data_IF_742758567803
#
_entry.id   IF_742758567803
#
_cell.length_a   1.000
_cell.length_b   1.000
_cell.length_c   1.000
_cell.angle_alpha   90.00
_cell.angle_beta   90.00
_cell.angle_gamma   90.00
#
_symmetry.space_group_name_H-M   'P 1'
#
loop_
_entity.id
_entity.type
_entity.pdbx_description
1 polymer ?
#
# COMPACT_ATOMS: atom_id res chain seq x y z
N UNK A 1 -17.78 2.01 16.36
CA UNK A 1 -16.61 2.62 15.51
C UNK A 1 -15.90 1.01 15.15
N UNK A 2 -15.73 0.31 16.72
CA UNK A 2 -15.28 -1.24 16.29
C UNK A 2 -16.35 -2.65 15.86
N UNK A 3 -17.11 -1.95 16.00
CA UNK A 3 -18.72 -2.59 15.33
C UNK A 3 -18.53 -3.10 14.00
N UNK A 4 -18.48 -1.84 13.73
CA UNK A 4 -18.43 -1.48 11.89
C UNK A 4 -17.02 -2.30 11.39
N UNK A 5 -16.06 -2.21 11.73
CA UNK A 5 -15.01 -3.18 11.54
C UNK A 5 -14.98 -4.54 11.22
N UNK A 6 -15.42 -4.24 12.98
CA UNK A 6 -15.94 -5.77 12.58
C UNK A 6 -16.72 -6.87 11.70
N UNK A 7 -17.43 -5.97 11.34
CA UNK A 7 -18.39 -6.58 10.57
C UNK A 7 -18.25 -6.76 9.17
N UNK A 8 -17.22 -5.81 8.80
CA UNK A 8 -16.29 -5.89 7.23
C UNK A 8 -15.53 -6.85 7.30
N UNK A 9 -14.78 -6.94 8.14
CA UNK A 9 -13.70 -7.84 8.41
C UNK A 9 -14.62 -9.71 8.51
N UNK A 10 -15.67 -9.50 9.07
CA UNK A 10 -16.50 -10.97 8.87
C UNK A 10 -17.04 -10.92 7.39
N UNK A 11 -17.61 -10.27 6.41
CA UNK A 11 -18.04 -10.07 5.30
C UNK A 11 -16.85 -10.21 4.19
N UNK A 12 -15.98 -9.87 4.38
CA UNK A 12 -14.32 -10.06 3.74
C UNK A 12 -14.54 -11.56 3.86
N UNK A 13 -14.21 -11.68 5.26
CA UNK A 13 -13.50 -13.40 5.19
C UNK A 13 -14.55 -14.40 4.93
N UNK A 14 -15.77 -13.57 4.96
CA UNK A 14 -16.58 -15.00 4.41
C UNK A 14 -17.47 -15.28 2.90
N UNK A 15 -17.17 -13.92 2.34
CA UNK A 15 -17.10 -13.78 1.16
C UNK A 15 -16.12 -14.33 0.12
N UNK A 16 -14.93 -13.92 0.58
CA UNK A 16 -13.44 -13.94 -0.52
C UNK A 16 -13.28 -15.36 -0.27
N UNK A 17 -12.66 -16.06 -1.44
CA UNK A 17 -11.91 -17.40 -1.04
C UNK A 17 -10.28 -17.01 -0.96
N UNK A 18 -10.13 -17.17 0.54
CA UNK A 18 -8.37 -16.37 0.67
C UNK A 18 -7.44 -17.42 0.20
N UNK A 19 -6.63 -16.86 -0.36
CA UNK A 19 -5.56 -18.27 -1.06
C UNK A 19 -4.40 -16.83 -0.13
N UNK A 20 -3.20 -17.55 0.33
CA UNK A 20 -2.10 -17.59 0.78
C UNK A 20 -0.82 -17.82 0.21
N UNK A 21 0.19 -16.92 -0.16
CA UNK A 21 1.40 -17.34 -0.93
C UNK A 21 2.65 -16.82 -0.58
N UNK A 22 3.67 -17.57 -0.16
CA UNK A 22 4.80 -16.76 0.38
C UNK A 22 5.92 -17.06 0.28
N UNK A 23 6.63 -15.88 -0.28
CA UNK A 23 8.00 -16.05 -1.03
C UNK A 23 8.88 -15.57 -0.75
N UNK A 24 10.36 -15.99 -0.55
CA UNK A 24 11.35 -15.44 0.06
C UNK A 24 12.43 -14.43 -0.73
N UNK A 25 12.46 -12.87 -0.42
CA UNK A 25 12.94 -12.21 -1.56
C UNK A 25 14.58 -11.68 -1.06
N UNK A 26 15.31 -11.80 -1.42
CA UNK A 26 16.30 -11.26 -1.28
C UNK A 26 16.58 -9.70 -1.21
N UNK A 27 17.07 -8.96 -0.57
CA UNK A 27 16.96 -7.46 -0.55
C UNK A 27 18.27 -6.91 -0.26
N UNK A 28 19.15 -7.44 -0.54
CA UNK A 28 20.66 -7.18 -0.65
C UNK A 28 21.12 -6.12 -1.78
N UNK A 29 20.99 -6.05 -2.80
CA UNK A 29 20.24 -5.54 -3.93
C UNK A 29 20.15 -4.48 -3.53
N UNK A 30 18.71 -4.25 -3.46
CA UNK A 30 17.76 -3.27 -2.85
C UNK A 30 18.74 -2.05 -1.90
N UNK A 31 19.60 -2.77 -0.69
CA UNK A 31 19.98 -2.12 0.43
C UNK A 31 21.36 -1.24 -0.40
N UNK A 32 21.92 -2.27 -1.22
CA UNK A 32 22.94 -1.44 -1.66
C UNK A 32 22.88 -0.42 -2.57
N UNK A 33 21.93 -0.25 -3.21
CA UNK A 33 21.09 0.92 -4.10
C UNK A 33 20.67 1.79 -2.99
N UNK A 34 19.78 1.58 -1.83
CA UNK A 34 19.31 2.20 -0.80
C UNK A 34 20.86 2.83 -0.70
N UNK A 35 21.77 2.73 -0.11
CA UNK A 35 22.66 3.11 0.32
C UNK A 35 23.80 4.01 -0.42
N UNK A 36 23.92 3.81 -1.72
CA UNK A 36 24.06 4.69 -2.96
C UNK A 36 23.18 5.91 -2.50
N UNK A 37 22.16 6.20 -2.97
CA UNK A 37 20.44 7.17 -2.86
C UNK A 37 20.58 8.08 -1.55
N UNK A 38 21.01 7.49 -0.47
CA UNK A 38 21.28 7.81 0.61
C UNK A 38 22.74 8.94 0.36
N UNK A 39 23.62 8.43 -0.18
CA UNK A 39 24.63 9.74 -0.41
C UNK A 39 24.45 10.71 -1.23
N UNK A 40 23.39 10.06 -1.71
CA UNK A 40 23.01 11.39 -2.69
C UNK A 40 22.23 12.14 -2.13
N UNK A 41 21.63 11.97 -0.67
CA UNK A 41 20.63 12.74 0.12
C UNK A 41 19.21 12.24 0.24
N UNK A 42 19.13 11.99 -1.04
CA UNK A 42 17.58 11.11 -1.37
C UNK A 42 17.10 9.77 -0.59
N UNK A 43 16.51 10.39 0.85
CA UNK A 43 16.08 9.26 1.74
C UNK A 43 14.96 8.26 1.71
N UNK A 44 15.08 7.29 1.30
CA UNK A 44 14.24 6.03 0.15
C UNK A 44 14.39 4.91 1.71
N UNK A 45 13.15 4.02 1.66
CA UNK A 45 12.63 3.45 2.57
C UNK A 45 13.18 1.94 1.71
N UNK A 46 13.27 0.85 2.45
CA UNK A 46 12.93 -0.27 1.95
C UNK A 46 10.75 -0.59 1.05
N UNK A 47 9.80 -0.37 1.86
CA UNK A 47 8.95 -0.25 1.74
C UNK A 47 8.74 0.64 0.59
N UNK A 48 9.22 2.03 0.39
CA UNK A 48 8.67 2.35 -1.07
C UNK A 48 9.45 1.69 -2.42
N UNK A 49 10.57 0.86 -2.12
CA UNK A 49 11.00 -0.12 -3.26
C UNK A 49 9.54 -1.15 -3.38
N UNK A 50 9.20 -1.75 -2.73
CA UNK A 50 7.98 -2.33 -2.37
C UNK A 50 6.73 -2.07 -2.83
N UNK A 51 6.51 -0.82 -2.40
CA UNK A 51 5.59 -0.02 -2.96
C UNK A 51 5.81 -0.09 -4.99
N UNK A 52 6.21 0.49 -5.16
CA UNK A 52 6.93 0.42 -6.39
C UNK A 52 6.96 -0.91 -7.06
N UNK A 53 7.68 -1.94 -6.53
CA UNK A 53 7.61 -3.09 -7.20
C UNK A 53 5.98 -4.25 -7.66
N UNK A 54 5.56 -3.69 -6.43
CA UNK A 54 3.92 -3.94 -6.26
C UNK A 54 2.81 -3.28 -7.61
N UNK A 55 3.79 -1.94 -7.98
CA UNK A 55 3.12 -1.28 -8.70
C UNK A 55 3.38 -1.72 -10.33
N UNK A 56 4.44 -1.96 -10.28
CA UNK A 56 5.03 -2.53 -12.15
C UNK A 56 4.39 -3.87 -12.42
N UNK A 57 4.50 -4.61 -10.89
CA UNK A 57 3.86 -6.38 -10.99
C UNK A 57 2.36 -5.99 -11.33
N UNK A 58 1.49 -5.14 -10.92
CA UNK A 58 0.41 -4.52 -11.54
C UNK A 58 -0.27 -4.35 -12.56
N UNK A 59 0.65 -3.22 -13.41
CA UNK A 59 0.87 -3.05 -14.47
C UNK A 59 1.31 -4.31 -15.54
N UNK A 60 1.75 -4.95 -14.90
CA UNK A 60 2.71 -6.18 -15.81
C UNK A 60 1.26 -7.50 -16.19
N UNK A 61 0.71 -7.56 -14.84
CA UNK A 61 -0.66 -8.32 -14.81
C UNK A 61 -1.65 -7.42 -14.65
N UNK A 62 -2.30 -7.07 -15.20
CA UNK A 62 -3.53 -6.10 -15.13
C UNK A 62 -4.72 -6.74 -14.99
N UNK A 63 -4.96 -8.19 -15.18
CA UNK A 63 -5.86 -9.23 -14.33
C UNK A 63 -5.87 -9.24 -12.74
N UNK A 64 -4.73 -9.11 -12.28
CA UNK A 64 -4.22 -8.69 -10.54
C UNK A 64 -5.22 -7.48 -10.14
N UNK A 65 -5.25 -6.05 -11.49
CA UNK A 65 -5.62 -4.87 -10.73
C UNK A 65 -7.33 -5.07 -11.39
N UNK A 66 -7.86 -5.89 -10.72
CA UNK A 66 -9.84 -5.63 -10.50
C UNK A 66 -10.54 -5.28 -9.71
N UNK A 67 -11.35 -5.29 -9.91
CA UNK A 67 -12.68 -4.47 -8.46
C UNK A 67 -13.17 -5.71 -8.66
N UNK A 68 -13.74 -6.63 -8.00
CA UNK A 68 -15.20 -7.53 -7.78
C UNK A 68 -16.30 -6.93 -7.22
N UNK A 69 -17.46 -6.54 -8.23
CA UNK A 69 -18.48 -5.76 -8.17
C UNK A 69 -19.77 -7.18 -8.58
N UNK A 70 -20.05 -7.57 -7.45
CA UNK A 70 -21.04 -8.58 -7.50
C UNK A 70 -21.10 -9.91 -8.32
N UNK A 71 -20.93 -9.88 -9.71
CA UNK A 71 -21.45 -10.05 -10.55
C UNK A 71 -20.66 -10.01 -11.91
N UNK A 72 -19.40 -9.27 -11.55
CA UNK A 72 -18.57 -9.00 -12.86
C UNK A 72 -17.40 -8.15 -12.67
N UNK A 73 -16.09 -8.74 -12.86
CA UNK A 73 -14.95 -7.95 -12.57
C UNK A 73 -14.89 -6.84 -13.70
N UNK A 74 -14.58 -5.19 -12.79
CA UNK A 74 -14.01 -4.16 -13.62
C UNK A 74 -12.81 -4.08 -13.31
N UNK A 75 -11.92 -3.74 -14.24
CA UNK A 75 -10.51 -3.67 -13.92
C UNK A 75 -10.56 -2.18 -14.25
N UNK A 76 -9.40 -2.25 -13.60
CA UNK A 76 -9.04 -0.95 -13.19
C UNK A 76 -7.84 0.15 -14.05
N UNK A 77 -8.32 1.26 -14.65
CA UNK A 77 -7.05 1.58 -15.59
C UNK A 77 -5.88 1.91 -14.72
N UNK A 78 -6.42 2.91 -13.62
CA UNK A 78 -4.96 3.24 -13.08
C UNK A 78 -4.19 2.49 -11.36
N UNK A 79 -3.20 2.06 -11.11
CA UNK A 79 -2.61 1.44 -10.18
C UNK A 79 -2.69 2.05 -8.52
N UNK A 80 -3.04 2.16 -7.97
CA UNK A 80 -3.22 2.74 -6.76
C UNK A 80 -3.20 2.06 -5.51
N UNK A 81 -2.16 2.21 -4.81
CA UNK A 81 -1.67 1.56 -3.40
C UNK A 81 -2.02 2.44 -2.65
N UNK A 82 -2.81 1.40 -1.30
CA UNK A 82 -2.84 1.97 -0.04
C UNK A 82 -1.91 0.92 1.14
N UNK A 83 -1.57 2.11 1.43
CA UNK A 83 -0.29 1.63 2.67
C UNK A 83 -1.07 2.09 4.33
N UNK A 84 -0.94 0.87 5.07
CA UNK A 84 -1.31 0.65 6.10
C UNK A 84 -0.20 1.81 7.48
N UNK A 85 -1.07 2.51 8.02
CA UNK A 85 -0.22 3.06 8.89
C UNK A 85 -0.66 3.45 10.26
N UNK A 86 -0.12 2.81 11.56
CA UNK A 86 -0.56 2.56 12.50
C UNK A 86 -0.83 3.88 13.48
N UNK A 87 -1.43 4.55 13.71
CA UNK A 87 -1.27 5.71 14.70
C UNK A 87 -2.36 5.29 15.80
N UNK A 88 -2.12 6.05 17.30
CA UNK A 88 -2.30 6.12 18.36
C UNK A 88 -3.91 5.60 18.86
N UNK A 89 -4.88 6.39 17.69
CA UNK A 89 -6.06 6.49 17.37
C UNK A 89 -6.86 5.22 16.45
N UNK A 90 -5.21 4.47 15.97
CA UNK A 90 -6.24 3.04 15.05
C UNK A 90 -5.47 2.64 13.90
N UNK A 91 -5.69 2.22 12.93
CA UNK A 91 -5.27 1.87 12.10
C UNK A 91 -5.75 2.52 10.89
N UNK A 92 -4.87 3.15 10.17
CA UNK A 92 -5.27 4.51 9.09
C UNK A 92 -4.61 3.83 7.50
N UNK A 93 -5.34 3.90 6.69
CA UNK A 93 -4.86 3.52 5.13
C UNK A 93 -4.79 4.70 4.29
N UNK A 94 -3.96 5.22 4.33
CA UNK A 94 -3.82 6.23 3.30
C UNK A 94 -3.59 5.56 1.64
N UNK A 95 -3.74 6.36 0.33
CA UNK A 95 -4.01 6.16 -0.76
C UNK A 95 -2.48 6.52 -1.61
N UNK A 96 -1.78 6.10 -1.53
CA UNK A 96 -1.12 6.83 -2.84
C UNK A 96 -1.40 6.20 -4.38
N UNK A 97 -1.86 7.77 -4.89
CA UNK A 97 -2.18 7.56 -6.51
C UNK A 97 -1.57 7.39 -7.50
N UNK A 98 -1.78 6.36 -8.19
CA UNK A 98 -0.77 5.78 -9.37
C UNK A 98 0.52 5.88 -9.64
N UNK A 99 0.78 5.30 -8.34
CA UNK A 99 2.32 4.47 -7.98
C UNK A 99 2.96 3.68 -9.35
N UNK A 100 2.20 3.20 -10.64
CA UNK A 100 2.82 2.62 -11.53
C UNK A 100 3.92 3.98 -12.21
N UNK A 101 3.33 5.35 -12.04
CA UNK A 101 3.85 6.65 -12.77
C UNK A 101 4.83 7.38 -11.58
N UNK A 102 4.49 6.93 -10.69
CA UNK A 102 5.59 7.87 -9.53
C UNK A 102 7.02 7.63 -9.32
N UNK A 103 7.82 8.21 -9.21
CA UNK A 103 9.50 7.09 -9.21
C UNK A 103 9.68 7.51 -7.72
N UNK A 104 10.27 6.65 -7.63
CA UNK A 104 10.86 5.66 -5.89
C UNK A 104 10.72 6.96 -4.97
N UNK A 105 11.35 7.79 -5.53
CA UNK A 105 11.87 9.12 -3.63
C UNK A 105 10.65 10.06 -3.86
N UNK A 106 9.98 10.29 -5.57
CA UNK A 106 8.42 10.97 -5.13
C UNK A 106 7.23 9.67 -4.16
N UNK A 107 7.63 8.81 -4.60
CA UNK A 107 6.73 7.50 -3.60
C UNK A 107 7.21 8.09 -2.28
N UNK A 108 8.15 7.58 -1.81
CA UNK A 108 8.80 8.04 -0.30
C UNK A 108 8.45 9.04 0.13
N UNK A 109 8.28 10.69 -0.28
CA UNK A 109 7.67 11.72 -0.39
C UNK A 109 6.42 11.91 0.30
N UNK A 110 5.51 11.18 -0.66
CA UNK A 110 4.06 11.18 -0.74
C UNK A 110 3.89 10.28 0.68
N UNK A 111 4.01 9.33 1.17
CA UNK A 111 4.38 8.15 1.94
C UNK A 111 4.67 8.98 3.13
N UNK A 112 5.68 9.69 3.18
CA UNK A 112 5.78 10.41 4.51
C UNK A 112 5.10 11.49 5.10
N UNK A 113 4.62 12.00 3.80
CA UNK A 113 3.69 13.46 4.11
C UNK A 113 2.52 12.66 4.50
N UNK A 114 1.71 12.07 3.69
CA UNK A 114 0.31 10.58 3.94
C UNK A 114 0.64 10.03 5.54
N UNK A 115 1.65 9.77 5.44
CA UNK A 115 1.39 9.47 7.21
C UNK A 115 1.89 10.38 8.36
N UNK A 116 2.92 11.46 7.71
CA UNK A 116 2.47 12.91 9.03
C UNK A 116 0.86 13.07 9.31
N UNK A 117 0.25 13.46 8.05
CA UNK A 117 -1.09 13.59 7.87
C UNK A 117 -2.18 12.78 8.79
N UNK A 118 -1.97 11.33 8.72
CA UNK A 118 -2.12 10.19 9.39
C UNK A 118 -2.49 10.44 10.95
N UNK A 119 -1.06 10.81 11.11
CA UNK A 119 -0.88 10.95 12.86
C UNK A 119 -1.32 12.45 13.06
N UNK A 120 -1.37 13.52 12.54
CA UNK A 120 -2.05 14.39 12.54
C UNK A 120 -3.75 14.35 12.57
N UNK A 121 -3.90 13.39 12.18
CA UNK A 121 -5.85 13.46 12.01
C UNK A 121 -6.48 14.27 11.04
N UNK A 122 -5.96 14.87 10.14
CA UNK A 122 -5.84 15.87 9.22
C UNK A 122 -6.42 14.97 7.64
N UNK A 123 -6.41 14.00 8.07
CA UNK A 123 -6.65 12.74 6.77
C UNK A 123 -8.51 13.21 6.14
N UNK A 124 -8.95 13.53 5.02
CA UNK A 124 -10.05 13.78 4.27
C UNK A 124 -10.82 12.42 3.87
N UNK A 125 -11.80 12.26 4.47
CA UNK A 125 -12.41 11.12 3.88
C UNK A 125 -12.11 9.95 2.53
N UNK A 126 -11.87 11.13 2.10
CA UNK A 126 -11.62 10.83 0.01
C UNK A 126 -10.44 9.59 0.10
N UNK A 127 -9.11 9.91 1.22
CA UNK A 127 -8.04 8.78 0.50
C UNK A 127 -8.23 7.91 1.14
N UNK A 128 -9.48 7.27 1.88
CA UNK A 128 -9.79 6.15 2.31
C UNK A 128 -11.19 5.34 1.78
N UNK A 129 -11.12 5.43 0.69
CA UNK A 129 -13.11 4.75 0.01
C UNK A 129 -12.84 4.26 -1.16
N UNK A 130 -11.30 4.07 -1.89
CA UNK A 130 -11.12 2.53 -2.56
C UNK A 130 -9.96 2.25 -2.50
N UNK A 131 -9.57 0.73 -2.00
CA UNK A 131 -8.71 -0.11 -1.77
C UNK A 131 -8.44 -0.88 -3.31
N UNK A 132 -7.32 -0.60 -3.89
CA UNK A 132 -7.16 -1.49 -5.11
C UNK A 132 -6.05 -2.41 -4.55
N UNK A 133 -5.59 -2.07 -3.73
CA UNK A 133 -4.41 -3.29 -2.72
C UNK A 133 -3.35 -2.74 -1.42
N UNK A 134 -3.80 -3.53 -0.59
CA UNK A 134 -3.61 -3.39 0.52
C UNK A 134 -1.84 -3.76 1.11
N UNK A 135 -1.13 -3.01 1.48
CA UNK A 135 0.44 -3.31 1.96
C UNK A 135 0.34 -2.99 3.62
N UNK A 136 0.73 -3.98 4.33
CA UNK A 136 1.02 -3.75 6.21
C UNK A 136 2.53 -4.15 6.24
N UNK A 137 3.03 -3.04 6.19
CA UNK A 137 4.51 -3.85 6.96
C UNK A 137 4.41 -3.89 8.30
N UNK A 138 4.89 -5.19 8.92
CA UNK A 138 5.03 -5.47 10.68
C UNK A 138 6.33 -5.35 11.11
N UNK A 139 7.15 -5.15 10.20
CA UNK A 139 8.83 -5.04 10.85
C UNK A 139 9.10 -3.98 11.65
N UNK A 140 8.50 -3.49 12.01
CA UNK A 140 8.31 -2.04 13.07
C UNK A 140 7.37 -3.12 14.89
N UNK A 141 7.36 -3.60 14.54
CA UNK A 141 6.58 -4.34 15.46
C UNK A 141 7.11 -5.37 16.45
N UNK A 142 8.34 -4.89 16.66
CA UNK A 142 9.67 -5.70 16.98
C UNK A 142 10.34 -4.85 18.47
#
# INVERSE_FOLDING_TARGET
MRSVIARRLCESKQGIPHTYAIQKIDSDNVNKLRAKLRKEGISVSINDFIIKACACALRAVPELNVKWIKDHTEALPNVDISVAVATPAGLITPIVFKADALGVSQIGAKVRELAKKARANKLTVSYMSAIQIFMTSSTLFR
#
